data_IF_066919030399
#
_entry.id   IF_066919030399
#
_cell.length_a   1.000
_cell.length_b   1.000
_cell.length_c   1.000
_cell.angle_alpha   90.00
_cell.angle_beta   90.00
_cell.angle_gamma   90.00
#
_symmetry.space_group_name_H-M   'P 1'
#
loop_
_entity.id
_entity.type
_entity.pdbx_description
1 polymer ?
#
# COMPACT_ATOMS: atom_id res chain seq x y z
N UNK A 1 5.47 19.84 -47.99
CA UNK A 1 6.75 20.72 -47.39
C UNK A 1 6.71 21.04 -46.24
N UNK A 2 7.73 20.63 -45.22
CA UNK A 2 7.61 20.85 -44.10
C UNK A 2 8.68 22.62 -43.78
N UNK A 3 7.75 23.72 -43.37
CA UNK A 3 7.94 24.96 -42.64
C UNK A 3 8.65 25.06 -41.50
N UNK A 4 9.68 26.18 -41.48
CA UNK A 4 10.25 26.51 -40.15
C UNK A 4 9.43 26.80 -38.62
N UNK A 5 8.02 27.41 -38.92
CA UNK A 5 7.11 27.43 -38.25
C UNK A 5 6.17 25.80 -38.02
N UNK A 6 6.48 25.27 -38.28
CA UNK A 6 6.34 23.62 -38.33
C UNK A 6 6.85 22.54 -37.59
N UNK A 7 8.10 23.40 -37.72
CA UNK A 7 9.26 22.73 -36.60
C UNK A 7 9.25 23.08 -35.03
N UNK A 8 9.17 24.71 -35.35
CA UNK A 8 9.15 25.09 -34.16
C UNK A 8 8.10 25.04 -33.47
N UNK A 9 6.60 25.04 -33.88
CA UNK A 9 5.69 24.20 -33.10
C UNK A 9 5.57 23.22 -32.81
N UNK A 10 6.33 21.71 -33.13
CA UNK A 10 6.55 20.61 -32.85
C UNK A 10 7.59 20.46 -31.89
N UNK A 11 8.68 21.11 -31.62
CA UNK A 11 9.25 21.04 -30.65
C UNK A 11 8.93 21.89 -29.18
N UNK A 12 8.06 22.71 -29.66
CA UNK A 12 6.80 23.51 -28.29
C UNK A 12 6.33 22.42 -27.87
N UNK A 13 5.52 21.72 -28.69
CA UNK A 13 4.60 20.68 -28.15
C UNK A 13 5.00 18.98 -27.42
N UNK A 14 6.36 18.81 -27.45
CA UNK A 14 6.55 17.46 -27.52
C UNK A 14 6.78 17.37 -25.78
N UNK A 15 7.47 18.49 -25.14
CA UNK A 15 7.28 18.71 -23.01
C UNK A 15 5.74 18.22 -23.16
N UNK A 16 4.84 19.02 -23.43
CA UNK A 16 3.42 18.68 -23.14
C UNK A 16 2.87 17.51 -23.71
N UNK A 17 3.31 17.00 -24.72
CA UNK A 17 2.28 15.42 -24.77
C UNK A 17 3.20 14.47 -23.81
N UNK A 18 4.30 14.84 -23.09
CA UNK A 18 5.24 13.81 -22.09
C UNK A 18 4.52 13.89 -20.99
N UNK A 19 3.60 14.78 -20.46
CA UNK A 19 2.77 14.94 -19.13
C UNK A 19 1.23 13.98 -19.45
N UNK A 20 1.42 13.77 -20.63
CA UNK A 20 -0.59 13.07 -21.07
C UNK A 20 -0.62 11.72 -20.88
N UNK A 21 -0.31 11.02 -20.28
CA UNK A 21 -0.26 9.69 -19.78
C UNK A 21 1.12 9.05 -18.43
N UNK A 22 1.18 10.09 -17.86
CA UNK A 22 2.08 9.80 -16.35
C UNK A 22 1.14 9.25 -15.82
N UNK A 23 1.76 7.68 -14.88
CA UNK A 23 0.83 6.89 -14.32
C UNK A 23 0.84 7.96 -12.67
N UNK A 24 0.08 7.94 -11.98
CA UNK A 24 -0.25 8.69 -10.78
C UNK A 24 1.08 7.76 -10.25
N UNK A 25 1.96 8.42 -9.05
CA UNK A 25 2.70 8.29 -8.07
C UNK A 25 2.00 8.37 -7.28
N UNK A 26 0.96 7.54 -6.55
CA UNK A 26 0.19 7.58 -5.43
C UNK A 26 0.07 6.34 -4.86
N UNK A 27 0.69 5.46 -5.21
CA UNK A 27 0.55 4.04 -4.94
C UNK A 27 0.86 3.76 -3.61
N UNK A 28 -0.42 3.19 -2.34
CA UNK A 28 0.20 3.10 -1.12
C UNK A 28 0.50 1.68 -1.05
N UNK A 29 1.12 0.98 0.00
CA UNK A 29 1.33 -0.29 0.54
C UNK A 29 -0.27 -1.07 0.83
N UNK A 30 -0.55 -2.30 0.29
CA UNK A 30 -2.25 -2.88 0.52
C UNK A 30 -2.36 -2.82 1.75
N UNK A 31 -1.05 -2.76 2.56
CA UNK A 31 -1.15 -3.42 4.22
C UNK A 31 -1.06 -2.03 5.04
N UNK A 32 -2.01 -1.29 5.81
CA UNK A 32 -1.93 -0.28 6.76
C UNK A 32 -0.40 -0.79 7.35
N UNK A 33 0.53 -0.10 8.03
CA UNK A 33 1.50 -1.14 8.75
C UNK A 33 1.92 0.65 9.38
N UNK A 34 2.21 0.20 10.65
CA UNK A 34 2.94 1.19 11.95
C UNK A 34 4.80 0.68 12.01
N UNK A 35 5.17 1.01 11.91
CA UNK A 35 6.66 0.58 12.02
C UNK A 35 6.79 -1.03 11.37
N UNK A 36 6.35 -1.62 10.63
CA UNK A 36 5.98 -2.94 10.15
C UNK A 36 5.39 -3.35 10.53
N UNK A 37 4.09 -3.21 11.59
CA UNK A 37 3.35 -3.96 12.35
C UNK A 37 1.55 -3.70 11.67
N UNK A 38 1.17 -4.62 11.19
CA UNK A 38 0.12 -4.76 10.18
C UNK A 38 -1.44 -4.30 11.42
N UNK A 39 -1.61 -3.17 11.01
CA UNK A 39 -2.83 -2.45 12.23
C UNK A 39 -2.35 -2.20 13.47
N UNK A 40 -1.00 -1.29 13.18
CA UNK A 40 -0.32 -1.29 14.62
C UNK A 40 -0.49 -1.97 15.36
N UNK A 41 -0.29 -3.54 15.32
CA UNK A 41 0.08 -4.87 16.30
C UNK A 41 -0.82 -5.59 16.67
N UNK A 42 -2.18 -4.65 16.45
CA UNK A 42 -4.15 -5.13 16.98
C UNK A 42 -4.17 -6.83 16.35
N UNK A 43 -4.52 -7.39 16.97
CA UNK A 43 -5.14 -9.41 16.44
C UNK A 43 -6.32 -9.06 15.83
N UNK A 44 -5.85 -9.27 14.18
CA UNK A 44 -7.08 -9.07 13.08
C UNK A 44 -8.47 -10.15 12.95
N UNK A 45 -8.27 -10.76 13.85
CA UNK A 45 -9.42 -12.17 13.98
C UNK A 45 -10.04 -11.60 15.69
N UNK A 46 -9.68 -10.89 16.38
CA UNK A 46 -10.17 -10.43 17.81
C UNK A 46 -11.26 -9.05 17.29
N UNK A 47 -11.21 -8.85 16.20
CA UNK A 47 -12.21 -7.96 16.14
C UNK A 47 -13.32 -8.31 15.26
N UNK A 48 -13.35 -9.44 15.11
CA UNK A 48 -14.82 -10.45 14.47
C UNK A 48 -15.07 -11.04 15.61
N UNK A 49 -14.52 -12.00 16.37
CA UNK A 49 -14.62 -12.83 17.46
C UNK A 49 -14.93 -12.00 18.70
N UNK A 50 -14.37 -10.97 19.08
CA UNK A 50 -14.15 -10.65 20.32
C UNK A 50 -15.09 -8.97 20.22
N UNK A 51 -15.60 -8.48 18.73
CA UNK A 51 -15.78 -7.40 18.69
C UNK A 51 -15.22 -5.77 19.11
N UNK A 52 -13.49 -6.18 19.69
CA UNK A 52 -12.73 -5.48 20.50
C UNK A 52 -11.34 -5.54 19.61
N UNK A 53 -10.50 -3.95 19.83
CA UNK A 53 -8.98 -3.91 19.47
C UNK A 53 -8.16 -4.75 20.41
N UNK A 54 -7.72 -6.17 20.18
CA UNK A 54 -6.79 -6.63 20.98
C UNK A 54 -5.81 -6.88 21.06
N UNK A 55 -4.63 -6.15 21.52
CA UNK A 55 -3.04 -6.11 21.03
C UNK A 55 -2.75 -7.16 20.98
N UNK A 56 -2.04 -7.74 19.54
CA UNK A 56 -1.06 -8.59 19.91
C UNK A 56 -0.39 -9.22 20.15
N UNK A 57 0.31 -10.61 20.09
CA UNK A 57 1.85 -10.78 20.66
C UNK A 57 3.04 -11.24 19.86
N UNK A 58 3.80 -10.92 19.87
CA UNK A 58 5.14 -10.98 19.07
C UNK A 58 5.43 -12.72 19.27
N UNK A 59 4.84 -13.26 19.89
CA UNK A 59 5.28 -14.64 20.40
C UNK A 59 3.71 -15.33 19.20
N UNK A 60 3.36 -14.57 18.40
CA UNK A 60 2.05 -15.05 17.10
C UNK A 60 2.40 -14.02 16.45
N UNK A 61 2.79 -14.53 15.95
CA UNK A 61 2.72 -13.71 14.51
C UNK A 61 3.15 -14.67 12.95
N UNK A 62 2.77 -14.11 11.78
CA UNK A 62 2.88 -13.97 10.68
C UNK A 62 3.25 -12.57 9.54
N UNK A 63 4.06 -13.34 9.04
CA UNK A 63 4.23 -11.99 7.33
C UNK A 63 3.13 -12.53 6.60
N UNK A 64 2.68 -10.97 5.73
CA UNK A 64 1.83 -11.03 4.49
C UNK A 64 1.92 -9.43 4.44
N UNK A 65 1.95 -9.69 2.72
CA UNK A 65 1.98 -8.40 1.70
C UNK A 65 2.66 -6.89 2.45
N UNK A 66 4.27 -7.43 3.45
CA UNK A 66 5.06 -6.76 3.39
C UNK A 66 4.74 -5.83 5.07
N UNK A 67 4.00 -6.92 5.43
CA UNK A 67 3.67 -6.46 7.13
C UNK A 67 3.56 -7.35 8.08
N UNK A 68 3.97 -7.29 9.66
CA UNK A 68 3.55 -8.19 10.00
C UNK A 68 2.24 -8.25 11.00
N UNK A 69 1.94 -8.92 10.83
CA UNK A 69 0.43 -9.52 11.68
C UNK A 69 0.80 -9.79 13.29
N UNK A 70 0.08 -9.85 14.30
CA UNK A 70 0.05 -10.17 15.78
C UNK A 70 -1.23 -10.68 15.58
N UNK A 71 -1.41 -11.58 16.51
CA UNK A 71 -2.40 -12.38 17.00
C UNK A 71 -2.21 -12.36 18.77
N UNK A 72 -3.48 -12.25 19.73
CA UNK A 72 -3.72 -12.25 20.72
C UNK A 72 -3.16 -13.44 21.90
N UNK A 73 -3.56 -14.50 20.84
CA UNK A 73 -2.95 -15.86 21.34
C UNK A 73 -2.84 -16.88 19.81
N UNK A 74 -2.49 -18.04 20.40
CA UNK A 74 -2.49 -19.34 19.16
C UNK A 74 -3.72 -19.42 18.41
N UNK A 75 -4.92 -19.47 19.01
CA UNK A 75 -6.28 -19.85 18.63
C UNK A 75 -6.66 -19.06 17.90
N UNK A 76 -6.01 -17.85 17.89
CA UNK A 76 -6.39 -16.35 16.91
C UNK A 76 -5.40 -16.64 15.70
N UNK A 77 -4.23 -17.18 16.00
CA UNK A 77 -2.74 -16.92 14.88
C UNK A 77 -3.57 -18.28 13.67
N UNK A 78 -4.27 -19.63 14.74
CA UNK A 78 -4.98 -20.75 14.07
C UNK A 78 -5.84 -20.68 13.18
N UNK A 79 -6.32 -19.28 13.21
CA UNK A 79 -7.74 -19.00 12.27
C UNK A 79 -7.48 -18.15 11.34
N UNK A 80 -5.86 -17.48 10.97
CA UNK A 80 -5.39 -16.77 10.26
C UNK A 80 -4.56 -17.94 9.18
#
# INVERSE_FOLDING_TARGET
MTTRRTVLAAFAAAPIASFLGRPALAAQPPVFSDGGLAIRGFDPVAYFTQSAPVMGSAAFQSDYMGATWRFASAASKALF
#
